data_IF_540998763155
#
_entry.id   IF_540998763155
#
_cell.length_a   1.000
_cell.length_b   1.000
_cell.length_c   1.000
_cell.angle_alpha   90.00
_cell.angle_beta   90.00
_cell.angle_gamma   90.00
#
_symmetry.space_group_name_H-M   'P 1'
#
loop_
_entity.id
_entity.type
_entity.pdbx_description
1 polymer ?
#
# COMPACT_ATOMS: atom_id res chain seq x y z
N UNK A 1 -56.92 -31.12 37.10
CA UNK A 1 -55.52 -31.06 36.82
C UNK A 1 -55.10 -30.30 35.33
N UNK A 2 -54.78 -29.25 35.44
CA UNK A 2 -54.67 -28.45 34.18
C UNK A 2 -53.43 -28.02 33.87
N UNK A 3 -52.29 -28.96 32.94
CA UNK A 3 -51.12 -28.86 32.20
C UNK A 3 -51.10 -27.90 31.21
N UNK A 4 -50.30 -26.76 32.20
CA UNK A 4 -49.42 -25.71 31.15
C UNK A 4 -48.26 -26.35 30.28
N UNK A 5 -48.24 -26.57 28.90
CA UNK A 5 -47.35 -26.39 28.45
C UNK A 5 -46.92 -25.38 28.30
N UNK A 6 -45.47 -25.01 28.48
CA UNK A 6 -44.58 -24.07 28.17
C UNK A 6 -43.59 -24.39 27.34
N UNK A 7 -43.88 -23.71 26.06
CA UNK A 7 -43.23 -24.04 24.51
C UNK A 7 -42.19 -22.92 24.80
N UNK A 8 -41.06 -23.22 24.64
CA UNK A 8 -39.93 -22.37 24.51
C UNK A 8 -39.00 -21.75 23.14
N UNK A 9 -39.77 -20.62 22.81
CA UNK A 9 -39.09 -20.42 21.80
C UNK A 9 -37.81 -20.25 21.30
N UNK A 10 -36.96 -20.97 20.53
CA UNK A 10 -35.16 -20.95 20.44
C UNK A 10 -35.16 -20.03 19.43
N UNK A 11 -34.79 -18.54 19.58
CA UNK A 11 -34.18 -17.17 18.47
C UNK A 11 -32.90 -18.07 18.29
N UNK A 12 -33.24 -18.42 17.12
CA UNK A 12 -31.50 -18.52 16.52
C UNK A 12 -31.01 -17.40 16.32
N UNK A 13 -30.13 -16.49 16.61
CA UNK A 13 -29.67 -15.35 15.70
C UNK A 13 -29.00 -15.63 14.91
N UNK A 14 -28.99 -15.68 13.65
CA UNK A 14 -28.22 -15.67 12.60
C UNK A 14 -27.42 -14.41 12.16
N UNK A 15 -26.08 -14.38 12.90
CA UNK A 15 -25.53 -13.43 12.47
C UNK A 15 -25.20 -13.71 10.92
N UNK A 16 -25.73 -12.76 10.25
CA UNK A 16 -25.32 -12.65 8.62
C UNK A 16 -23.63 -11.89 8.87
N UNK A 17 -23.25 -12.74 8.06
CA UNK A 17 -21.92 -12.63 7.47
C UNK A 17 -22.36 -11.49 6.27
N UNK A 18 -22.15 -10.34 6.76
CA UNK A 18 -22.42 -9.59 5.23
C UNK A 18 -21.01 -10.02 4.71
N UNK A 19 -21.15 -10.97 3.47
CA UNK A 19 -20.75 -11.06 2.68
C UNK A 19 -19.64 -9.90 2.04
N UNK A 20 -18.11 -9.93 1.90
CA UNK A 20 -17.34 -8.63 0.93
C UNK A 20 -18.44 -8.74 0.16
N UNK A 21 -18.55 -7.38 -0.39
CA UNK A 21 -18.89 -6.93 -1.96
C UNK A 21 -18.37 -7.85 -3.14
N UNK A 22 -19.07 -8.36 -3.88
CA UNK A 22 -18.15 -9.04 -4.95
C UNK A 22 -17.53 -7.84 -5.59
N UNK A 23 -17.90 -7.11 -5.78
CA UNK A 23 -17.25 -5.74 -6.99
C UNK A 23 -17.08 -4.55 -5.81
N UNK A 24 -15.84 -3.85 -5.76
CA UNK A 24 -15.74 -2.64 -5.42
C UNK A 24 -16.46 -1.64 -6.51
N UNK A 25 -16.59 -0.03 -5.94
CA UNK A 25 -17.46 0.64 -6.65
C UNK A 25 -16.19 1.25 -7.13
N UNK A 26 -15.58 1.29 -8.39
CA UNK A 26 -14.26 1.91 -8.92
C UNK A 26 -14.56 3.31 -9.91
N UNK A 27 -15.71 3.61 -9.30
CA UNK A 27 -16.35 5.14 -9.40
C UNK A 27 -15.77 6.39 -8.60
N UNK A 28 -15.87 6.26 -7.36
CA UNK A 28 -15.88 7.12 -6.51
C UNK A 28 -14.44 6.87 -5.50
N UNK A 29 -13.40 7.77 -4.91
CA UNK A 29 -12.49 7.68 -4.11
C UNK A 29 -13.16 7.55 -2.44
N UNK A 30 -14.72 7.92 -2.08
CA UNK A 30 -15.19 8.04 -1.01
C UNK A 30 -15.03 6.87 -0.38
N UNK A 31 -14.77 6.66 0.93
CA UNK A 31 -14.91 5.34 1.44
C UNK A 31 -13.79 4.27 1.00
N UNK A 32 -12.93 5.15 0.18
CA UNK A 32 -11.90 3.95 -0.48
C UNK A 32 -10.67 3.76 1.01
N UNK A 33 -10.29 2.14 1.19
CA UNK A 33 -8.78 1.80 1.81
C UNK A 33 -8.12 1.43 1.00
N UNK A 34 -7.31 2.28 0.23
CA UNK A 34 -6.24 1.69 -0.81
C UNK A 34 -4.80 1.13 0.07
N UNK A 35 -4.39 0.23 -1.24
CA UNK A 35 -2.82 -0.35 -0.37
C UNK A 35 -2.18 0.25 -2.22
N UNK A 36 -0.95 0.47 -1.26
CA UNK A 36 0.61 0.37 -1.88
C UNK A 36 0.83 -0.84 -2.65
N UNK A 37 1.05 -0.99 -3.54
CA UNK A 37 1.65 -2.62 -4.45
C UNK A 37 2.71 -2.34 -4.93
N UNK A 38 3.99 -2.58 -4.49
CA UNK A 38 5.06 -2.68 -5.57
C UNK A 38 4.96 -3.82 -6.30
N UNK A 39 4.89 -4.74 -6.20
CA UNK A 39 4.81 -6.04 -7.56
C UNK A 39 6.60 -5.84 -8.56
N UNK A 40 7.30 -5.90 -7.17
CA UNK A 40 8.96 -5.65 -7.92
C UNK A 40 9.53 -7.14 -7.17
N UNK A 41 8.80 -8.01 -6.59
CA UNK A 41 9.60 -8.89 -6.26
C UNK A 41 10.10 -10.16 -7.34
N UNK A 42 11.06 -10.49 -7.41
CA UNK A 42 11.34 -11.08 -8.74
C UNK A 42 11.97 -12.79 -8.55
N UNK A 43 12.18 -13.57 -9.43
CA UNK A 43 13.10 -14.64 -8.67
C UNK A 43 13.33 -15.69 -10.63
N UNK A 44 14.21 -16.52 -10.42
CA UNK A 44 14.73 -16.84 -11.64
C UNK A 44 13.87 -17.83 -12.48
N UNK A 45 12.93 -18.65 -11.56
CA UNK A 45 12.23 -18.88 -12.35
C UNK A 45 11.24 -18.19 -13.59
N UNK A 46 10.63 -17.37 -12.90
CA UNK A 46 9.82 -16.27 -13.53
C UNK A 46 10.45 -15.38 -14.73
N UNK A 47 11.85 -14.94 -14.14
CA UNK A 47 12.77 -13.85 -15.20
C UNK A 47 13.96 -14.50 -14.28
N UNK A 48 14.72 -15.21 -15.80
CA UNK A 48 16.05 -15.83 -15.55
C UNK A 48 17.61 -14.80 -15.28
N UNK A 49 16.87 -13.13 -16.24
CA UNK A 49 17.75 -12.64 -16.29
C UNK A 49 17.39 -11.64 -15.10
N UNK A 50 16.33 -11.58 -14.48
CA UNK A 50 15.88 -10.51 -13.24
C UNK A 50 16.64 -11.31 -12.40
N UNK A 51 16.89 -12.45 -11.98
CA UNK A 51 17.62 -12.64 -10.52
C UNK A 51 16.94 -12.83 -9.49
N UNK A 52 17.01 -12.46 -8.29
CA UNK A 52 16.29 -12.12 -7.18
C UNK A 52 16.23 -10.72 -6.94
N UNK A 53 15.62 -9.84 -7.63
CA UNK A 53 15.18 -8.68 -7.36
C UNK A 53 14.45 -8.53 -6.31
N UNK A 54 14.94 -7.53 -5.46
CA UNK A 54 14.25 -7.25 -4.46
C UNK A 54 14.38 -8.16 -3.22
N UNK A 55 14.46 -9.44 -3.12
CA UNK A 55 14.39 -9.96 -2.27
C UNK A 55 16.15 -10.37 -1.55
N UNK A 56 16.98 -10.23 -2.59
CA UNK A 56 18.29 -10.08 -1.82
C UNK A 56 19.84 -9.05 -3.05
N UNK A 57 20.34 -8.63 -2.68
CA UNK A 57 21.84 -8.51 -3.25
C UNK A 57 22.72 -9.84 -4.19
N UNK A 58 22.04 -10.35 -5.05
CA UNK A 58 22.29 -11.21 -4.99
C UNK A 58 21.56 -12.85 -5.13
N UNK A 59 22.35 -13.99 -5.52
CA UNK A 59 21.64 -15.33 -4.98
C UNK A 59 21.35 -14.99 -3.38
N UNK A 60 20.07 -15.07 -2.98
CA UNK A 60 19.54 -14.91 -1.35
C UNK A 60 20.25 -16.12 -0.50
N UNK A 61 20.83 -15.07 0.85
CA UNK A 61 21.73 -15.98 1.70
C UNK A 61 21.65 -14.57 3.32
N UNK A 62 22.06 -15.14 3.88
CA UNK A 62 22.16 -14.68 5.74
C UNK A 62 22.74 -13.10 5.38
N UNK A 63 23.52 -12.65 4.30
CA UNK A 63 24.10 -11.89 4.30
C UNK A 63 23.53 -11.02 2.81
N UNK A 64 22.99 -11.50 2.10
CA UNK A 64 22.77 -10.30 0.86
C UNK A 64 20.94 -10.46 1.03
N UNK A 65 20.28 -11.06 1.87
CA UNK A 65 18.93 -10.83 1.87
C UNK A 65 18.71 -9.14 2.24
N UNK A 66 17.49 -8.69 1.63
CA UNK A 66 17.11 -7.23 1.29
C UNK A 66 15.84 -7.25 2.72
N UNK A 67 15.23 -7.84 2.61
CA UNK A 67 13.92 -8.32 3.50
C UNK A 67 13.89 -8.70 4.85
N UNK A 68 13.33 -8.46 5.55
CA UNK A 68 12.97 -8.26 7.44
C UNK A 68 11.81 -9.38 7.54
N UNK A 69 11.30 -9.90 6.60
CA UNK A 69 9.58 -10.29 6.97
C UNK A 69 9.99 -11.83 6.07
N UNK A 70 9.42 -12.78 6.26
CA UNK A 70 9.18 -13.93 5.28
C UNK A 70 7.56 -14.08 4.72
N UNK A 71 6.93 -14.48 4.09
CA UNK A 71 5.80 -14.31 3.04
C UNK A 71 5.51 -15.93 3.67
N UNK A 72 4.03 -15.79 3.91
CA UNK A 72 3.65 -16.96 4.00
C UNK A 72 3.00 -17.00 2.77
N UNK A 73 3.95 -18.93 2.64
CA UNK A 73 3.82 -19.50 1.46
C UNK A 73 2.64 -20.29 1.21
N UNK A 74 1.91 -21.09 2.14
CA UNK A 74 1.66 -21.87 2.35
C UNK A 74 -0.02 -21.98 1.36
N UNK A 75 -0.47 -21.45 0.89
CA UNK A 75 -1.15 -21.09 -0.20
C UNK A 75 -1.01 -21.20 -1.56
N UNK A 76 0.19 -21.24 -1.74
CA UNK A 76 0.72 -21.30 -3.20
C UNK A 76 1.43 -22.57 -3.64
N UNK A 77 0.78 -23.39 -4.76
CA UNK A 77 1.37 -24.11 -5.17
C UNK A 77 3.11 -24.00 -5.58
N UNK A 78 3.99 -25.12 -4.78
CA UNK A 78 5.31 -24.99 -5.02
C UNK A 78 6.16 -24.86 -6.14
N UNK A 79 4.99 -25.18 -7.62
CA UNK A 79 5.79 -25.19 -9.28
C UNK A 79 5.78 -23.51 -9.33
N UNK A 80 4.52 -22.71 -8.51
CA UNK A 80 4.69 -21.12 -8.72
C UNK A 80 5.58 -20.57 -7.89
N UNK A 81 6.62 -21.33 -7.12
CA UNK A 81 7.57 -20.51 -6.63
C UNK A 81 8.61 -21.44 -6.68
N UNK A 82 9.50 -19.95 -6.47
CA UNK A 82 11.17 -20.61 -6.42
C UNK A 82 12.04 -20.83 -5.51
N UNK A 83 12.69 -22.14 -5.25
CA UNK A 83 13.18 -22.77 -4.53
C UNK A 83 14.60 -21.75 -4.61
N UNK A 84 15.00 -21.56 -2.81
CA UNK A 84 16.08 -20.48 -2.66
C UNK A 84 17.63 -21.33 -2.05
N UNK A 85 18.48 -21.37 -2.91
CA UNK A 85 19.44 -22.18 -2.71
C UNK A 85 20.35 -21.76 -1.39
N UNK A 86 20.35 -22.85 -0.89
CA UNK A 86 21.30 -22.85 0.11
C UNK A 86 20.38 -22.33 1.62
N UNK A 87 19.18 -22.12 1.42
CA UNK A 87 17.86 -21.75 2.58
C UNK A 87 17.23 -23.14 2.91
N UNK A 88 17.16 -22.86 4.43
CA UNK A 88 16.11 -23.92 4.93
C UNK A 88 15.17 -23.73 6.11
N UNK A 89 13.94 -24.14 5.87
CA UNK A 89 13.16 -24.55 6.84
C UNK A 89 13.04 -25.23 7.65
N UNK A 90 13.70 -25.53 8.63
CA UNK A 90 13.92 -27.33 9.07
C UNK A 90 14.68 -27.80 8.59
N UNK A 91 14.16 -28.91 7.46
CA UNK A 91 15.00 -29.99 6.44
C UNK A 91 14.27 -29.53 5.11
N UNK A 92 13.35 -28.93 5.13
CA UNK A 92 13.05 -28.35 3.85
C UNK A 92 13.36 -26.97 2.93
N UNK A 93 13.54 -27.17 1.79
CA UNK A 93 13.93 -25.93 0.85
C UNK A 93 13.23 -25.05 1.28
N UNK A 94 13.60 -23.43 1.72
CA UNK A 94 12.85 -21.95 1.45
C UNK A 94 12.42 -22.12 0.25
N UNK A 95 11.58 -21.00 -0.29
CA UNK A 95 11.06 -20.21 -1.25
C UNK A 95 10.34 -19.28 -1.63
N UNK A 96 10.80 -18.61 -2.68
CA UNK A 96 10.06 -17.02 -2.08
C UNK A 96 9.34 -17.30 -4.02
N UNK A 97 8.41 -16.30 -3.80
CA UNK A 97 7.85 -15.38 -5.13
C UNK A 97 8.32 -14.64 -6.02
N UNK A 98 7.65 -14.73 -7.02
CA UNK A 98 7.97 -13.80 -8.18
C UNK A 98 6.35 -13.03 -8.48
N UNK A 99 6.46 -11.69 -8.69
CA UNK A 99 4.99 -11.00 -9.00
C UNK A 99 4.78 -11.08 -10.43
N UNK A 100 5.61 -11.30 -11.50
CA UNK A 100 5.68 -11.90 -12.65
C UNK A 100 5.24 -13.38 -12.61
N UNK A 101 4.73 -14.23 -11.77
CA UNK A 101 4.16 -15.44 -12.00
C UNK A 101 2.30 -14.46 -11.76
N UNK A 102 1.58 -14.71 -13.02
CA UNK A 102 0.17 -14.41 -12.63
C UNK A 102 -0.91 -14.96 -11.43
N UNK A 103 -0.39 -16.32 -10.90
CA UNK A 103 -1.02 -16.93 -9.97
C UNK A 103 -0.44 -16.87 -8.81
N UNK A 104 0.83 -15.95 -8.65
CA UNK A 104 0.62 -14.89 -7.32
C UNK A 104 0.34 -13.89 -7.39
N UNK A 105 0.22 -13.35 -7.90
CA UNK A 105 -0.65 -11.60 -7.99
C UNK A 105 -2.67 -11.77 -7.73
N UNK A 106 -2.85 -13.12 -8.70
CA UNK A 106 -3.87 -13.49 -8.49
C UNK A 106 -4.47 -14.13 -7.33
N UNK A 107 -3.58 -14.66 -6.16
CA UNK A 107 -3.46 -15.11 -4.84
C UNK A 107 -3.99 -13.77 -4.47
N UNK A 108 -3.02 -12.95 -4.40
CA UNK A 108 -3.15 -11.74 -3.57
C UNK A 108 -3.94 -11.12 -3.69
N UNK A 109 -4.61 -10.83 -5.00
CA UNK A 109 -5.98 -10.04 -4.99
C UNK A 109 -7.06 -11.33 -4.72
N UNK A 110 -7.51 -12.44 -4.56
CA UNK A 110 -8.02 -13.58 -4.10
C UNK A 110 -7.91 -12.92 -1.94
N UNK A 111 -6.80 -12.61 -1.49
CA UNK A 111 -6.87 -12.29 -0.43
C UNK A 111 -7.75 -11.10 -0.11
N UNK A 112 -7.54 -9.90 -0.98
CA UNK A 112 -8.18 -9.25 -0.88
C UNK A 112 -9.77 -9.01 -0.96
N UNK A 113 -10.14 -9.56 -1.36
CA UNK A 113 -11.10 -9.89 -2.11
C UNK A 113 -11.95 -10.75 -0.72
N UNK A 114 -11.28 -11.69 -0.16
CA UNK A 114 -11.68 -12.43 0.94
C UNK A 114 -11.88 -11.74 2.73
N UNK A 115 -10.59 -10.85 2.53
CA UNK A 115 -10.92 -9.71 3.57
C UNK A 115 -11.83 -8.49 3.29
N UNK A 116 -12.30 -8.57 2.36
CA UNK A 116 -12.82 -6.79 2.25
C UNK A 116 -12.48 -6.00 1.76
N UNK A 117 -11.22 -6.16 1.14
CA UNK A 117 -10.19 -4.51 1.24
C UNK A 117 -10.29 -4.22 -0.68
N UNK A 118 -10.42 -2.88 -0.16
CA UNK A 118 -10.78 -1.85 -1.89
C UNK A 118 -10.04 -2.30 -3.02
N UNK A 119 -8.59 -2.32 -2.96
CA UNK A 119 -7.34 -2.45 -4.03
C UNK A 119 -6.35 -1.89 -3.79
N UNK A 120 -5.71 -1.45 -4.75
CA UNK A 120 -4.26 -0.67 -5.13
C UNK A 120 -3.84 0.19 -5.67
N UNK A 121 -2.97 0.76 -4.96
CA UNK A 121 -2.10 1.58 -5.66
C UNK A 121 -1.07 0.45 -6.34
N UNK A 122 -0.77 0.88 -7.55
CA UNK A 122 -0.08 0.19 -7.92
C UNK A 122 1.62 1.12 -8.36
N UNK A 123 2.74 0.49 -7.93
CA UNK A 123 3.93 1.86 -7.63
C UNK A 123 4.54 1.36 -9.52
N UNK A 124 4.75 2.08 -9.46
CA UNK A 124 6.02 2.52 -11.31
C UNK A 124 6.92 3.33 -11.52
N UNK A 125 8.39 3.14 -11.36
CA UNK A 125 9.31 3.85 -10.96
C UNK A 125 9.61 4.35 -12.12
N UNK A 126 9.61 5.88 -12.10
CA UNK A 126 9.54 7.07 -13.41
C UNK A 126 11.50 6.39 -13.84
N UNK A 127 12.47 6.31 -12.69
CA UNK A 127 13.27 6.09 -13.16
C UNK A 127 14.17 4.66 -14.08
N UNK A 128 12.61 3.81 -13.85
CA UNK A 128 12.86 2.42 -14.55
C UNK A 128 11.90 2.32 -15.62
N UNK A 129 11.11 3.34 -16.26
CA UNK A 129 9.92 2.82 -17.16
C UNK A 129 10.20 3.05 -18.26
N UNK A 130 11.44 4.06 -18.97
CA UNK A 130 12.22 4.10 -20.32
C UNK A 130 13.13 2.82 -20.50
N UNK A 131 13.64 2.04 -19.36
CA UNK A 131 14.58 0.80 -19.42
C UNK A 131 13.80 -0.55 -19.40
N UNK A 132 12.74 -0.13 -18.95
CA UNK A 132 12.05 -1.42 -17.68
C UNK A 132 10.55 -1.73 -18.19
N UNK A 133 10.14 -1.33 -19.28
CA UNK A 133 8.54 -0.97 -19.18
C UNK A 133 8.26 -2.17 -19.36
N UNK A 134 8.91 -3.10 -20.46
CA UNK A 134 8.14 -4.41 -20.69
C UNK A 134 7.95 -5.57 -19.32
N UNK A 135 9.16 -4.94 -18.70
CA UNK A 135 8.95 -6.06 -16.69
C UNK A 135 7.75 -5.30 -16.17
N UNK A 136 7.51 -4.28 -15.80
CA UNK A 136 6.41 -3.47 -15.44
C UNK A 136 5.14 -4.10 -15.77
N UNK A 137 5.30 -4.27 -17.40
CA UNK A 137 3.89 -4.47 -18.00
C UNK A 137 3.59 -5.71 -17.72
N UNK A 138 4.52 -6.74 -17.78
CA UNK A 138 3.83 -8.08 -17.36
C UNK A 138 3.05 -8.08 -16.03
N UNK A 139 3.58 -7.62 -14.89
CA UNK A 139 3.21 -7.03 -13.47
C UNK A 139 1.68 -6.75 -13.75
N UNK A 140 1.69 -5.24 -14.46
CA UNK A 140 0.37 -4.55 -14.46
C UNK A 140 -0.93 -5.84 -14.93
N UNK A 141 -0.26 -6.44 -16.38
CA UNK A 141 -1.29 -7.17 -16.73
C UNK A 141 -1.71 -7.97 -15.79
N UNK A 142 -0.81 -8.40 -15.28
CA UNK A 142 -1.31 -9.52 -13.91
C UNK A 142 -2.40 -8.68 -13.11
N UNK A 143 -2.11 -7.68 -12.56
CA UNK A 143 -2.72 -7.03 -11.65
C UNK A 143 -4.08 -6.34 -12.24
N UNK A 144 -4.05 -6.33 -13.40
CA UNK A 144 -5.25 -6.47 -14.45
C UNK A 144 -6.21 -7.35 -14.61
N UNK A 145 -5.79 -8.40 -14.83
CA UNK A 145 -6.55 -9.71 -14.70
C UNK A 145 -6.86 -10.14 -13.33
N UNK A 146 -6.04 -9.85 -12.15
CA UNK A 146 -6.43 -10.33 -10.79
C UNK A 146 -7.71 -9.26 -10.24
N UNK A 147 -7.71 -8.09 -10.79
CA UNK A 147 -8.73 -6.98 -10.55
C UNK A 147 -9.64 -7.63 -11.28
N UNK A 148 -9.66 -8.07 -12.32
CA UNK A 148 -11.26 -8.23 -13.22
C UNK A 148 -11.75 -9.69 -12.53
N UNK A 149 -10.89 -10.59 -12.47
CA UNK A 149 -11.66 -11.75 -11.69
C UNK A 149 -11.66 -11.95 -9.73
N UNK A 150 -11.55 -10.50 -9.46
CA UNK A 150 -11.81 -10.70 -8.43
C UNK A 150 -12.53 -9.38 -7.76
N UNK A 151 -12.70 -8.52 -8.54
CA UNK A 151 -13.53 -7.34 -8.60
C UNK A 151 -13.07 -6.24 -7.81
N UNK A 152 -11.71 -6.36 -7.30
CA UNK A 152 -11.08 -5.44 -6.53
C UNK A 152 -10.42 -4.31 -7.52
N UNK A 153 -10.39 -3.33 -7.02
CA UNK A 153 -9.85 -1.54 -7.92
C UNK A 153 -8.66 -1.51 -7.78
N UNK A 154 -8.00 -0.97 -8.55
CA UNK A 154 -6.56 -0.39 -8.90
C UNK A 154 -6.25 0.93 -9.47
N UNK A 155 -5.05 1.57 -9.14
CA UNK A 155 -4.85 2.85 -9.99
C UNK A 155 -3.46 2.64 -10.24
N UNK A 156 -2.92 3.48 -10.84
CA UNK A 156 -1.52 3.86 -11.02
C UNK A 156 -1.06 4.90 -10.08
N UNK A 157 0.23 4.41 -9.66
CA UNK A 157 1.08 5.55 -8.49
C UNK A 157 2.61 5.67 -8.74
N UNK A 158 3.44 6.57 -9.62
CA UNK A 158 4.34 6.74 -9.91
C UNK A 158 5.21 7.32 -9.18
N UNK A 159 6.21 6.82 -8.65
CA UNK A 159 7.53 7.30 -7.47
C UNK A 159 8.45 7.25 -8.82
N UNK A 160 8.55 8.87 -8.38
CA UNK A 160 10.07 9.48 -9.17
C UNK A 160 10.80 9.73 -8.65
N UNK A 161 11.03 8.99 -7.59
CA UNK A 161 12.84 8.00 -7.44
C UNK A 161 13.53 7.83 -8.36
N UNK A 162 14.67 8.59 -8.26
CA UNK A 162 15.68 8.50 -9.45
C UNK A 162 15.40 8.96 -10.92
N UNK A 163 14.28 9.60 -10.82
CA UNK A 163 13.77 10.68 -12.23
C UNK A 163 14.99 11.22 -12.22
N UNK A 164 14.90 12.39 -13.43
CA UNK A 164 16.10 13.24 -13.33
C UNK A 164 15.37 14.56 -14.05
N UNK A 165 16.08 15.68 -13.19
CA UNK A 165 15.13 16.70 -12.97
C UNK A 165 14.97 17.42 -14.60
N UNK A 166 15.41 17.07 -15.24
CA UNK A 166 15.68 17.85 -16.62
C UNK A 166 14.28 16.90 -17.87
N UNK A 167 14.18 15.84 -17.39
CA UNK A 167 13.13 14.74 -18.29
C UNK A 167 12.35 13.69 -17.60
N UNK A 168 12.36 13.43 -15.85
CA UNK A 168 11.12 13.15 -15.56
C UNK A 168 9.63 13.32 -15.62
N UNK A 169 9.36 14.70 -15.64
CA UNK A 169 7.82 15.16 -16.58
C UNK A 169 7.52 14.85 -17.72
N UNK A 170 8.45 14.27 -18.43
CA UNK A 170 7.99 14.28 -20.16
C UNK A 170 7.81 12.45 -20.19
N UNK A 171 9.17 12.06 -19.09
CA UNK A 171 8.78 10.59 -19.16
C UNK A 171 7.64 9.79 -17.97
N UNK A 172 6.95 10.97 -17.51
CA UNK A 172 6.06 10.69 -16.61
C UNK A 172 4.47 10.81 -17.79
N UNK A 173 4.43 11.87 -18.10
CA UNK A 173 3.53 11.80 -19.47
C UNK A 173 3.77 11.12 -20.73
N UNK A 174 4.66 10.82 -21.45
CA UNK A 174 5.18 9.65 -22.19
C UNK A 174 4.24 8.35 -21.80
N UNK A 175 4.96 8.00 -20.37
CA UNK A 175 3.99 6.89 -19.99
C UNK A 175 2.76 6.73 -20.04
N UNK A 176 2.12 7.78 -18.93
CA UNK A 176 1.00 7.75 -18.49
C UNK A 176 -0.16 7.93 -20.50
N UNK A 177 0.34 8.24 -21.42
CA UNK A 177 0.07 8.27 -22.79
C UNK A 177 0.20 6.95 -22.68
N UNK A 178 1.31 6.04 -22.80
CA UNK A 178 1.23 4.83 -23.13
C UNK A 178 0.35 3.79 -22.64
N UNK A 179 0.47 4.12 -21.35
CA UNK A 179 -0.87 3.28 -20.24
C UNK A 179 -2.24 3.79 -20.91
N UNK A 180 -2.97 4.95 -21.16
CA UNK A 180 -4.20 5.22 -21.56
C UNK A 180 -4.11 4.39 -23.43
N UNK A 181 -3.13 4.74 -24.08
CA UNK A 181 -3.58 4.69 -25.20
C UNK A 181 -2.95 3.09 -26.20
N UNK A 182 -2.19 2.29 -25.17
CA UNK A 182 -1.97 1.08 -25.67
C UNK A 182 -2.49 0.43 -24.80
N UNK A 183 -1.60 0.35 -23.31
CA UNK A 183 -2.31 -1.02 -22.01
C UNK A 183 -3.78 -0.60 -21.92
N UNK A 184 -4.39 0.33 -22.21
CA UNK A 184 -5.84 0.53 -22.41
C UNK A 184 -6.10 0.58 -20.69
N UNK A 185 -5.23 0.94 -19.90
CA UNK A 185 -5.50 0.96 -17.95
C UNK A 185 -6.55 1.75 -17.29
N UNK A 186 -7.11 2.97 -18.31
CA UNK A 186 -8.22 3.42 -17.83
C UNK A 186 -9.59 3.27 -17.96
N UNK A 187 -9.53 2.25 -19.64
CA UNK A 187 -10.56 1.28 -20.21
C UNK A 187 -10.96 0.01 -18.82
N UNK A 188 -10.50 -0.21 -18.21
CA UNK A 188 -10.30 -1.28 -17.38
C UNK A 188 -11.89 -1.11 -16.81
N UNK A 189 -12.65 -1.94 -16.35
CA UNK A 189 -13.87 -1.82 -15.76
C UNK A 189 -13.74 -1.74 -14.20
N UNK A 190 -12.15 -1.86 -13.91
CA UNK A 190 -11.99 -1.76 -12.54
C UNK A 190 -10.99 -1.14 -12.09
N UNK A 191 -10.02 -0.24 -13.24
CA UNK A 191 -9.50 1.31 -12.90
C UNK A 191 -10.35 2.06 -11.66
N UNK A 192 -9.76 2.74 -11.05
CA UNK A 192 -10.42 3.41 -10.06
C UNK A 192 -10.64 5.08 -10.62
N UNK A 193 -11.87 5.39 -10.92
CA UNK A 193 -12.10 6.66 -11.20
C UNK A 193 -12.48 7.53 -9.66
N UNK A 194 -12.43 8.97 -9.78
CA UNK A 194 -13.36 10.08 -9.04
C UNK A 194 -13.73 11.38 -9.94
N UNK A 195 -15.19 11.32 -10.03
CA UNK A 195 -15.98 12.14 -10.01
C UNK A 195 -15.36 12.11 -11.65
N UNK A 196 -15.73 11.65 -12.43
CA UNK A 196 -15.35 10.71 -14.09
C UNK A 196 -14.18 10.85 -14.43
N UNK A 197 -13.02 11.34 -13.83
CA UNK A 197 -11.74 11.36 -14.35
C UNK A 197 -10.80 10.46 -13.44
N UNK A 198 -10.28 8.97 -14.31
CA UNK A 198 -9.52 8.42 -13.71
C UNK A 198 -8.47 8.81 -12.59
N UNK A 199 -8.24 8.24 -11.90
CA UNK A 199 -7.13 8.26 -10.81
C UNK A 199 -5.96 8.13 -10.89
N UNK A 200 -4.73 9.38 -10.69
CA UNK A 200 -3.55 8.47 -10.64
C UNK A 200 -2.97 9.17 -9.74
N UNK A 201 -1.72 8.32 -9.15
CA UNK A 201 -0.50 9.04 -8.02
C UNK A 201 0.24 9.46 -8.35
N UNK A 202 1.17 10.26 -7.87
CA UNK A 202 2.64 10.49 -8.18
C UNK A 202 2.76 11.02 -6.48
N UNK A 203 4.11 10.06 -6.30
CA UNK A 203 4.58 10.16 -4.92
C UNK A 203 6.00 10.65 -5.28
N UNK A 204 6.20 11.36 -4.20
CA UNK A 204 8.01 12.43 -4.09
C UNK A 204 7.85 13.72 -4.20
N UNK A 205 6.83 14.36 -4.49
CA UNK A 205 6.99 15.75 -5.07
C UNK A 205 7.56 16.40 -3.99
N UNK A 206 8.47 17.62 -3.83
CA UNK A 206 8.83 18.54 -2.73
C UNK A 206 9.03 17.94 -1.57
N UNK A 207 10.03 16.63 -1.66
CA UNK A 207 10.78 16.25 -0.72
C UNK A 207 11.86 17.04 -0.39
N UNK A 208 12.21 17.12 0.76
CA UNK A 208 13.27 18.23 1.01
C UNK A 208 14.75 17.45 0.68
N UNK A 209 15.13 16.36 0.49
CA UNK A 209 16.19 15.34 0.27
C UNK A 209 17.08 15.61 -1.03
N UNK A 210 16.60 16.57 -1.60
CA UNK A 210 17.23 16.76 -3.18
C UNK A 210 17.69 15.56 -3.54
N UNK A 211 16.79 14.53 -4.01
CA UNK A 211 17.24 13.77 -4.42
C UNK A 211 15.34 13.18 -5.59
N UNK A 212 14.80 13.83 -5.63
CA UNK A 212 13.34 13.91 -5.69
C UNK A 212 13.24 15.00 -6.68
N UNK A 213 13.01 14.68 -8.08
CA UNK A 213 12.73 15.54 -8.79
C UNK A 213 10.81 16.06 -8.47
N UNK A 214 10.50 17.61 -9.19
CA UNK A 214 11.15 18.46 -9.45
C UNK A 214 11.92 19.49 -8.27
N UNK A 215 13.03 19.89 -8.18
CA UNK A 215 13.23 20.83 -7.00
C UNK A 215 12.84 22.12 -7.49
N UNK A 216 12.08 22.45 -8.19
CA UNK A 216 11.39 23.82 -8.40
C UNK A 216 9.55 23.23 -8.41
N UNK A 217 8.91 23.94 -7.43
CA UNK A 217 7.97 23.82 -7.30
C UNK A 217 6.81 24.20 -8.42
N UNK A 218 7.48 24.99 -9.70
CA UNK A 218 7.22 25.96 -10.61
C UNK A 218 6.67 24.83 -12.05
N UNK A 219 8.01 23.73 -11.96
CA UNK A 219 7.98 22.86 -12.68
C UNK A 219 6.90 21.56 -11.76
N UNK A 220 6.23 21.37 -10.71
CA UNK A 220 5.71 20.70 -9.94
C UNK A 220 4.43 20.62 -10.34
N UNK A 221 3.93 22.62 -10.33
CA UNK A 221 2.45 22.87 -10.53
C UNK A 221 2.05 23.07 -12.21
N UNK A 222 3.17 22.65 -13.24
CA UNK A 222 3.40 22.53 -14.82
C UNK A 222 2.66 21.07 -14.84
N UNK A 223 3.14 19.86 -14.15
CA UNK A 223 2.80 18.58 -14.74
C UNK A 223 1.58 18.88 -13.74
N UNK A 224 0.72 19.06 -12.10
CA UNK A 224 -0.47 19.01 -11.81
C UNK A 224 -1.14 19.97 -12.70
N UNK A 225 -1.37 20.85 -13.20
CA UNK A 225 -1.68 21.69 -14.45
C UNK A 225 -1.93 20.62 -15.82
N UNK A 226 -0.85 19.97 -15.96
CA UNK A 226 -1.18 19.17 -17.14
C UNK A 226 -2.28 17.73 -17.04
N UNK A 227 -1.68 17.65 -15.63
CA UNK A 227 -2.72 16.17 -15.40
C UNK A 227 -4.20 16.49 -15.19
N UNK A 228 -4.19 17.61 -14.61
CA UNK A 228 -5.79 18.34 -14.08
C UNK A 228 -6.57 18.81 -15.72
N UNK A 229 -5.94 19.36 -15.85
CA UNK A 229 -6.96 20.25 -17.62
C UNK A 229 -5.71 20.31 -18.44
N UNK A 230 -4.84 20.78 -18.79
CA UNK A 230 -3.85 20.96 -19.50
C UNK A 230 -3.91 20.04 -20.94
N UNK A 231 -3.53 18.62 -20.16
CA UNK A 231 -3.67 18.14 -21.70
C UNK A 231 -4.53 17.60 -21.87
N UNK A 232 -5.27 16.88 -23.30
CA UNK A 232 -6.54 16.17 -23.61
C UNK A 232 -7.37 15.46 -23.21
N UNK A 233 -8.10 15.10 -23.57
CA UNK A 233 -9.59 14.72 -22.16
C UNK A 233 -9.11 13.18 -21.72
N UNK A 234 -8.62 12.59 -22.93
CA UNK A 234 -8.22 11.22 -22.26
C UNK A 234 -6.71 11.07 -21.37
N UNK A 235 -6.26 11.71 -20.91
CA UNK A 235 -5.11 12.16 -20.29
C UNK A 235 -5.33 12.48 -19.05
N UNK A 236 -6.80 13.79 -18.92
CA UNK A 236 -6.81 14.46 -17.63
C UNK A 236 -7.20 13.43 -16.22
N UNK A 237 -6.83 13.74 -15.62
CA UNK A 237 -7.06 12.81 -14.10
C UNK A 237 -7.52 13.77 -13.00
N UNK A 238 -8.02 12.69 -11.76
CA UNK A 238 -8.82 13.16 -10.70
C UNK A 238 -6.24 12.84 -9.56
N UNK A 239 -6.27 13.87 -9.75
CA UNK A 239 -4.35 13.91 -9.48
C UNK A 239 -4.54 13.73 -7.89
N UNK A 240 -3.60 12.48 -7.09
CA UNK A 240 -3.49 12.35 -6.12
C UNK A 240 -1.50 12.72 -5.71
N UNK A 241 -1.47 13.68 -5.14
CA UNK A 241 -0.04 14.35 -4.66
C UNK A 241 0.34 13.55 -3.73
N UNK A 242 1.37 12.63 -3.90
CA UNK A 242 2.29 12.06 -2.55
C UNK A 242 3.18 13.35 -2.20
N UNK A 243 2.81 14.15 -0.99
CA UNK A 243 3.54 14.82 -0.50
C UNK A 243 4.66 14.79 0.52
N UNK A 244 5.46 15.57 1.13
CA UNK A 244 6.21 15.34 2.32
C UNK A 244 5.13 15.17 3.15
N UNK A 245 5.45 14.95 4.36
CA UNK A 245 4.36 14.95 5.62
C UNK A 245 4.52 16.25 6.30
N UNK A 246 5.39 16.91 6.13
CA UNK A 246 5.22 18.45 6.74
C UNK A 246 5.15 19.25 5.50
N UNK A 247 4.10 19.22 4.40
CA UNK A 247 3.97 19.96 3.42
C UNK A 247 3.48 21.09 3.89
N UNK A 248 2.40 21.02 4.24
CA UNK A 248 1.75 22.50 4.77
C UNK A 248 2.95 23.58 5.64
N UNK A 249 3.63 23.19 6.01
CA UNK A 249 4.76 24.10 7.37
C UNK A 249 5.95 24.10 6.34
N UNK A 250 5.86 23.25 5.31
CA UNK A 250 7.61 23.79 4.50
C UNK A 250 8.65 23.61 5.37
N UNK A 251 8.50 22.42 6.43
CA UNK A 251 9.65 21.89 7.56
C UNK A 251 10.10 20.60 7.18
N UNK A 252 11.19 20.30 8.28
CA UNK A 252 11.96 18.93 8.38
C UNK A 252 11.93 18.29 6.74
N UNK A 253 10.64 17.08 5.89
CA UNK A 253 11.06 16.46 5.22
C UNK A 253 10.53 16.97 4.04
N UNK A 254 9.91 18.20 4.12
CA UNK A 254 9.59 18.91 2.91
C UNK A 254 10.67 20.30 2.37
N UNK A 255 10.41 20.20 1.35
CA UNK A 255 11.33 21.58 0.92
C UNK A 255 11.07 22.82 1.31
N UNK A 256 11.77 23.80 1.61
CA UNK A 256 11.18 24.95 2.53
C UNK A 256 10.84 26.46 1.39
N UNK A 257 10.98 25.82 0.01
CA UNK A 257 10.67 26.89 -0.91
C UNK A 257 9.23 27.30 -0.43
N UNK A 258 8.69 28.97 -0.52
CA UNK A 258 7.28 28.95 -0.21
C UNK A 258 6.52 28.58 -1.39
N UNK A 259 6.78 28.43 -2.68
CA UNK A 259 6.21 28.22 -3.84
C UNK A 259 5.71 26.73 -3.91
N UNK A 260 6.39 25.91 -2.84
CA UNK A 260 5.26 24.60 -3.09
C UNK A 260 4.18 24.79 -1.68
N UNK A 261 3.98 25.69 -1.38
CA UNK A 261 2.48 25.88 -0.75
C UNK A 261 1.49 25.70 -2.24
N UNK A 262 1.59 26.80 -3.50
CA UNK A 262 1.03 26.38 -4.27
C UNK A 262 0.68 25.64 -5.17
N UNK A 263 1.97 24.54 -4.98
CA UNK A 263 1.76 23.14 -6.00
C UNK A 263 1.20 22.49 -5.46
N UNK A 264 1.08 21.98 -3.77
CA UNK A 264 0.06 21.31 -3.07
C UNK A 264 -1.15 21.83 -3.00
N UNK A 265 -1.61 23.16 -3.02
CA UNK A 265 -2.66 23.59 -3.40
C UNK A 265 -3.50 23.80 -4.74
N UNK A 266 -2.78 22.81 -5.53
CA UNK A 266 -3.30 22.85 -6.79
C UNK A 266 -3.69 21.23 -7.25
N UNK A 267 -3.23 19.84 -6.21
CA UNK A 267 -3.36 19.27 -5.78
C UNK A 267 -5.15 18.43 -5.84
N UNK A 268 -6.01 17.74 -6.63
CA UNK A 268 -7.05 17.29 -6.21
C UNK A 268 -7.07 16.58 -4.44
N UNK A 269 -6.28 15.42 -4.46
CA UNK A 269 -5.75 15.00 -3.01
C UNK A 269 -4.30 14.95 -2.54
N UNK A 270 -4.32 15.46 -1.32
CA UNK A 270 -2.85 15.06 -1.16
C UNK A 270 -2.68 14.00 0.38
N UNK A 271 -1.62 13.64 -0.24
CA UNK A 271 -1.37 12.44 0.64
C UNK A 271 0.11 12.26 0.86
N UNK A 272 0.17 12.82 2.05
CA UNK A 272 1.43 13.00 3.18
C UNK A 272 2.05 11.86 3.41
N UNK A 273 3.29 11.13 3.20
CA UNK A 273 4.05 9.94 3.20
C UNK A 273 4.60 10.30 5.21
N UNK A 274 4.10 9.00 6.04
CA UNK A 274 4.13 9.48 7.19
C UNK A 274 5.13 8.21 7.87
N UNK A 275 5.40 7.02 7.15
CA UNK A 275 6.60 5.99 7.31
C UNK A 275 7.65 6.79 7.56
N UNK A 276 8.20 6.01 9.62
CA UNK A 276 9.26 6.45 10.01
C UNK A 276 8.91 7.68 10.78
N UNK A 277 7.95 8.89 10.47
CA UNK A 277 7.86 9.79 11.53
C UNK A 277 7.48 10.13 11.98
N UNK A 278 6.88 8.94 12.76
CA UNK A 278 6.00 8.45 14.52
C UNK A 278 7.07 6.95 14.73
N UNK A 279 7.05 6.63 15.65
CA UNK A 279 7.69 5.36 16.09
C UNK A 279 6.49 4.67 17.79
N UNK A 280 6.21 5.76 18.09
CA UNK A 280 5.20 5.05 19.53
C UNK A 280 3.72 5.74 19.77
N UNK A 281 2.93 5.22 20.13
CA UNK A 281 1.40 5.18 20.53
C UNK A 281 1.49 6.59 20.64
N UNK A 282 2.42 7.48 22.01
CA UNK A 282 2.21 8.43 22.37
C UNK A 282 2.46 9.65 21.13
N UNK A 283 3.37 9.35 20.00
CA UNK A 283 3.61 9.94 18.91
C UNK A 283 2.45 9.74 17.76
N UNK A 284 2.23 8.87 17.80
CA UNK A 284 0.63 8.72 16.93
C UNK A 284 -0.22 9.29 17.29
N UNK A 285 -0.88 10.00 18.85
CA UNK A 285 -1.72 11.11 19.14
C UNK A 285 -1.41 12.33 19.03
N UNK A 286 0.16 12.44 19.43
CA UNK A 286 1.05 13.60 18.70
C UNK A 286 0.41 14.18 17.31
N UNK A 287 0.75 13.53 16.52
CA UNK A 287 0.82 13.51 15.27
C UNK A 287 -1.00 13.57 14.43
N UNK A 288 -2.04 12.96 15.55
CA UNK A 288 -3.48 13.73 14.79
C UNK A 288 -3.25 15.17 15.12
N UNK A 289 -3.10 15.53 16.44
CA UNK A 289 -3.48 16.66 17.10
C UNK A 289 -2.54 17.84 16.02
N UNK A 290 -0.72 17.41 16.32
CA UNK A 290 -0.04 18.23 15.62
C UNK A 290 -0.10 18.66 13.58
N UNK A 291 -0.07 17.81 13.52
CA UNK A 291 -0.63 17.59 12.28
C UNK A 291 -1.66 17.01 10.91
N UNK A 292 -2.10 16.23 11.90
CA UNK A 292 -3.18 15.27 10.63
C UNK A 292 -4.59 16.52 10.48
N UNK A 293 -4.83 17.04 11.95
CA UNK A 293 -6.16 17.63 12.16
C UNK A 293 -6.41 19.17 11.66
N UNK A 294 -4.28 19.94 11.85
CA UNK A 294 -4.54 20.75 11.11
C UNK A 294 -4.97 20.65 9.32
N UNK A 295 -3.80 20.06 8.95
CA UNK A 295 -3.79 19.24 7.40
C UNK A 295 -5.26 19.27 7.00
N UNK A 296 -5.54 18.60 7.84
CA UNK A 296 -7.64 18.37 7.34
C UNK A 296 -8.14 19.34 7.54
N UNK A 297 -7.94 20.28 8.55
CA UNK A 297 -8.73 21.62 8.24
C UNK A 297 -8.33 23.02 7.32
N UNK A 298 -7.10 22.54 6.59
CA UNK A 298 -6.50 23.41 5.41
C UNK A 298 -7.38 22.93 4.53
N UNK A 299 -6.96 21.72 4.21
CA UNK A 299 -7.28 20.93 3.06
C UNK A 299 -8.96 21.09 2.55
N UNK A 300 -9.73 21.22 3.63
CA UNK A 300 -11.11 20.93 3.90
C UNK A 300 -11.63 22.70 2.82
N UNK A 301 -10.95 23.43 3.39
CA UNK A 301 -11.28 25.35 3.16
C UNK A 301 -11.23 25.03 1.18
N UNK A 302 -9.66 24.28 1.59
CA UNK A 302 -9.38 24.74 -0.65
C UNK A 302 -10.41 23.37 -1.16
N UNK A 303 -11.39 22.59 -0.50
CA UNK A 303 -12.36 21.69 -1.10
C UNK A 303 -11.65 20.55 -1.48
N UNK A 304 -10.57 20.12 -1.16
CA UNK A 304 -9.41 19.13 -1.49
C UNK A 304 -9.73 17.85 -0.56
N UNK A 305 -9.06 16.62 -1.13
CA UNK A 305 -9.32 15.55 -0.07
C UNK A 305 -7.79 15.30 0.68
N UNK A 306 -7.82 14.97 1.87
CA UNK A 306 -6.68 14.97 2.70
C UNK A 306 -6.82 12.87 2.95
N UNK A 307 -5.78 12.22 2.22
CA UNK A 307 -5.48 11.14 2.30
C UNK A 307 -4.37 10.74 3.08
N UNK A 308 -4.90 10.27 4.09
CA UNK A 308 -3.37 10.10 5.37
C UNK A 308 -2.88 8.42 4.81
N UNK A 309 -1.97 8.69 5.19
CA UNK A 309 -1.23 7.29 5.20
C UNK A 309 -1.18 6.64 6.09
N UNK A 310 -1.14 5.19 6.40
CA UNK A 310 -0.82 5.17 7.43
C UNK A 310 0.27 3.49 7.40
N UNK A 311 0.68 3.06 8.23
CA UNK A 311 1.71 2.06 8.20
C UNK A 311 1.65 1.06 9.22
N UNK A 312 2.05 -0.43 9.24
CA UNK A 312 1.84 -1.61 9.99
C UNK A 312 2.98 -1.29 11.35
N UNK A 313 3.88 -1.10 10.75
CA UNK A 313 5.67 -0.70 11.50
C UNK A 313 6.20 -1.01 10.40
N UNK A 314 7.70 -0.84 11.32
CA UNK A 314 8.81 -0.96 10.33
C UNK A 314 9.85 -1.33 10.57
N UNK A 315 10.74 -2.31 9.90
CA UNK A 315 12.21 -2.60 10.20
C UNK A 315 12.73 -2.77 8.40
N UNK A 316 13.92 -2.43 8.47
CA UNK A 316 14.74 -3.11 7.09
C UNK A 316 16.04 -3.34 7.36
N UNK A 317 16.57 -4.18 8.17
CA UNK A 317 17.56 -4.29 9.10
C UNK A 317 18.64 -5.32 7.97
N UNK A 318 17.79 -5.89 7.29
CA UNK A 318 18.65 -6.38 6.02
C UNK A 318 18.83 -5.97 4.94
N UNK A 319 17.95 -4.67 5.02
CA UNK A 319 18.36 -3.75 3.58
C UNK A 319 19.27 -3.29 4.05
N UNK A 320 19.34 -2.03 5.20
CA UNK A 320 20.43 -1.31 6.22
C UNK A 320 20.74 -1.76 7.09
N UNK A 321 21.87 -2.44 7.52
CA UNK A 321 22.67 -3.50 8.23
C UNK A 321 22.94 -2.39 9.34
N UNK A 322 23.15 -0.56 8.88
CA UNK A 322 23.66 -0.01 10.30
C UNK A 322 21.70 0.16 10.90
N UNK A 323 21.20 -0.18 10.42
CA UNK A 323 20.06 0.33 11.16
C UNK A 323 19.85 -0.91 12.67
N UNK A 324 18.43 -0.33 13.41
CA UNK A 324 18.42 -1.28 14.64
C UNK A 324 17.25 -2.08 13.66
N UNK A 325 17.44 -4.07 14.80
CA UNK A 325 16.30 -4.38 14.38
C UNK A 325 15.09 -4.15 14.88
N UNK A 326 13.63 -3.77 14.21
CA UNK A 326 12.53 -3.83 14.49
C UNK A 326 12.39 -2.37 15.35
N UNK A 327 12.79 -1.24 14.55
CA UNK A 327 12.71 0.02 15.32
C UNK A 327 10.97 0.76 15.24
N UNK A 328 10.57 0.48 14.90
CA UNK A 328 9.10 0.59 14.71
C UNK A 328 8.30 -0.62 15.10
N UNK A 329 7.87 -1.14 16.56
CA UNK A 329 7.27 -2.55 16.28
C UNK A 329 5.41 -2.42 16.12
N UNK A 330 4.93 -3.49 15.63
CA UNK A 330 3.61 -3.62 15.30
C UNK A 330 2.73 -3.31 15.96
N UNK A 331 3.48 -3.84 17.79
CA UNK A 331 2.65 -4.00 18.82
C UNK A 331 1.00 -4.75 18.88
N UNK A 332 1.00 -6.09 17.85
CA UNK A 332 0.21 -6.75 17.36
C UNK A 332 -1.23 -5.69 17.02
N UNK A 333 -0.75 -5.18 15.67
CA UNK A 333 -1.56 -4.64 15.08
C UNK A 333 -2.30 -3.20 16.04
N UNK A 334 -1.99 -3.16 17.28
CA UNK A 334 -1.65 -1.51 18.01
C UNK A 334 -1.85 -0.01 17.31
N UNK A 335 -0.55 -0.78 17.07
CA UNK A 335 0.23 0.80 16.09
C UNK A 335 -0.05 1.19 14.94
N UNK A 336 -0.98 0.11 14.00
CA UNK A 336 -1.94 0.26 12.82
C UNK A 336 -3.06 0.50 13.34
N UNK A 337 -3.53 0.17 14.21
CA UNK A 337 -5.29 0.14 14.55
C UNK A 337 -5.54 2.12 15.23
N UNK A 338 -4.76 2.17 15.65
CA UNK A 338 -4.84 3.70 16.53
C UNK A 338 -4.62 4.76 15.32
N UNK A 339 -4.01 4.40 14.47
CA UNK A 339 -3.60 5.17 12.98
C UNK A 339 -5.23 5.91 12.55
N UNK A 340 -5.26 4.73 11.90
CA UNK A 340 -6.50 4.17 11.60
C UNK A 340 -7.82 5.20 12.18
N UNK A 341 -7.74 4.80 13.34
CA UNK A 341 -8.87 5.12 14.31
C UNK A 341 -8.35 6.99 14.33
N UNK A 342 -7.22 7.47 14.78
CA UNK A 342 -7.05 8.99 14.56
C UNK A 342 -7.73 9.29 13.21
N UNK A 343 -7.27 9.15 12.24
CA UNK A 343 -8.09 9.78 10.25
C UNK A 343 -9.14 9.73 10.82
N UNK A 344 -9.96 8.24 10.82
CA UNK A 344 -11.18 8.15 10.92
C UNK A 344 -12.01 9.15 11.92
N UNK A 345 -11.57 9.81 13.26
CA UNK A 345 -11.83 10.08 14.28
C UNK A 345 -11.72 11.42 13.55
N UNK A 346 -10.53 12.18 12.84
CA UNK A 346 -10.75 13.32 12.45
C UNK A 346 -11.39 13.81 11.23
N UNK A 347 -11.58 12.87 10.45
CA UNK A 347 -12.40 13.30 9.69
C UNK A 347 -12.15 13.00 8.24
N UNK A 348 -11.48 12.13 7.84
CA UNK A 348 -10.47 11.70 6.53
C UNK A 348 -11.62 10.38 6.29
N UNK A 349 -11.86 10.14 4.77
CA UNK A 349 -12.96 9.57 4.18
C UNK A 349 -12.48 8.46 3.44
N UNK A 350 -10.85 8.84 3.01
CA UNK A 350 -10.00 7.90 2.41
C UNK A 350 -8.76 7.66 2.88
N UNK A 351 -8.76 6.53 2.66
CA UNK A 351 -7.34 6.23 3.50
C UNK A 351 -6.07 5.17 2.49
N UNK A 352 -4.67 5.64 2.81
CA UNK A 352 -3.72 4.42 2.54
C UNK A 352 -3.07 3.94 3.48
N UNK A 353 -2.71 2.16 3.15
CA UNK A 353 -1.88 1.75 4.06
C UNK A 353 -0.68 1.26 3.06
N UNK A 354 0.07 1.58 3.79
CA UNK A 354 1.55 1.23 2.85
C UNK A 354 2.27 0.40 4.09
N UNK A 355 2.34 -1.16 3.41
CA UNK A 355 2.06 -1.14 2.26
C UNK A 355 1.39 -2.63 1.87
N UNK A 356 0.93 -3.40 0.79
CA UNK A 356 0.39 -4.63 0.69
C UNK A 356 1.70 -5.60 0.44
N UNK A 357 2.41 -5.45 0.25
CA UNK A 357 3.59 -6.47 -0.53
C UNK A 357 4.87 -6.27 -0.04
N UNK A 358 5.07 -5.26 0.80
CA UNK A 358 6.48 -4.33 0.81
C UNK A 358 7.16 -5.12 2.11
N UNK A 359 8.00 -5.85 1.83
CA UNK A 359 8.62 -7.45 3.32
C UNK A 359 9.73 -6.40 3.38
N UNK A 360 10.91 -5.41 2.43
CA UNK A 360 12.05 -5.08 2.87
C UNK A 360 12.17 -4.16 3.59
N UNK A 361 10.68 -3.11 3.85
CA UNK A 361 10.49 -2.46 5.19
C UNK A 361 9.92 -2.89 5.90
N UNK A 362 9.08 -4.05 5.90
CA UNK A 362 8.62 -4.63 6.58
C UNK A 362 7.32 -4.15 6.82
N UNK A 363 6.43 -3.35 5.98
CA UNK A 363 5.02 -2.36 5.94
C UNK A 363 4.09 -3.68 5.59
N UNK A 364 4.69 -4.99 4.84
CA UNK A 364 3.35 -5.72 4.35
C UNK A 364 2.40 -5.59 5.38
N UNK A 365 1.14 -6.06 4.55
CA UNK A 365 -0.27 -6.10 4.85
C UNK A 365 -0.32 -7.58 4.64
N UNK A 366 0.37 -7.92 3.73
CA UNK A 366 -0.24 -9.93 3.71
C UNK A 366 0.43 -10.64 4.30
N UNK A 367 0.11 -11.67 3.93
CA UNK A 367 0.15 -13.14 5.06
C UNK A 367 1.66 -12.89 5.30
N UNK A 368 2.17 -13.03 6.31
CA UNK A 368 3.40 -13.54 6.41
C UNK A 368 3.82 -14.63 7.67
N UNK A 369 5.30 -15.03 8.02
CA UNK A 369 5.24 -15.91 8.93
C UNK A 369 4.50 -15.64 10.01
N UNK A 370 3.79 -16.34 10.87
CA UNK A 370 3.44 -15.88 12.14
C UNK A 370 4.59 -16.13 13.21
N UNK A 371 5.08 -17.26 12.92
CA UNK A 371 6.33 -17.92 14.17
C UNK A 371 7.67 -18.04 13.34
N UNK A 372 9.16 -17.48 14.18
CA UNK A 372 10.26 -17.71 13.59
C UNK A 372 10.41 -19.52 13.26
N UNK A 373 9.85 -20.41 13.63
CA UNK A 373 10.06 -21.52 12.96
C UNK A 373 9.50 -21.82 11.23
N UNK A 374 8.75 -20.88 11.11
CA UNK A 374 8.08 -20.87 9.26
C UNK A 374 8.77 -19.64 8.38
N UNK A 375 10.00 -19.03 9.59
CA UNK A 375 10.91 -18.29 8.65
C UNK A 375 12.09 -19.50 8.13
N UNK A 376 12.88 -19.20 7.23
CA UNK A 376 14.48 -19.65 6.59
C UNK A 376 15.23 -19.96 8.23
N UNK A 377 15.43 -20.83 8.61
CA UNK A 377 16.94 -21.22 9.54
C UNK A 377 17.59 -19.95 9.81
N UNK A 378 18.38 -19.78 8.33
CA UNK A 378 19.54 -18.29 7.94
C UNK A 378 18.67 -17.38 7.90
N UNK A 379 19.32 -16.23 8.50
CA UNK A 379 19.19 -14.94 8.46
C UNK A 379 18.76 -14.08 9.58
N UNK A 380 18.55 -13.10 9.23
CA UNK A 380 17.15 -11.99 10.60
C UNK A 380 15.84 -12.20 9.75
N UNK A 381 14.98 -12.69 10.48
CA UNK A 381 13.82 -12.46 9.98
C UNK A 381 12.69 -12.24 11.21
N UNK A 382 11.73 -11.22 10.92
CA UNK A 382 10.88 -10.38 11.80
C UNK A 382 9.42 -11.01 11.90
N UNK A 383 9.11 -11.79 12.64
CA UNK A 383 7.89 -12.52 12.44
C UNK A 383 6.81 -12.44 13.24
N UNK A 384 5.61 -12.65 12.92
CA UNK A 384 4.51 -12.26 13.99
C UNK A 384 4.32 -12.21 15.72
N UNK A 385 4.79 -13.21 15.70
CA UNK A 385 5.57 -13.05 16.89
C UNK A 385 6.15 -12.59 17.97
N UNK A 386 7.00 -11.47 17.33
CA UNK A 386 8.28 -10.80 17.47
C UNK A 386 7.28 -9.53 18.81
N UNK A 387 6.11 -9.21 18.54
CA UNK A 387 5.68 -9.10 20.02
C UNK A 387 5.00 -9.38 21.32
N UNK A 388 5.26 -10.94 21.41
CA UNK A 388 5.33 -11.70 22.00
C UNK A 388 3.82 -12.50 22.30
N UNK A 389 3.33 -12.21 21.00
CA UNK A 389 1.80 -12.56 20.92
C UNK A 389 1.54 -13.75 19.34
N UNK A 390 0.61 -14.86 19.96
CA UNK A 390 0.52 -16.03 18.87
C UNK A 390 -0.39 -15.26 18.14
N UNK A 391 -0.39 -14.90 16.58
CA UNK A 391 -0.57 -13.98 16.10
C UNK A 391 -0.89 -14.84 14.59
N UNK A 392 -1.91 -15.52 13.87
CA UNK A 392 -2.59 -15.75 12.28
C UNK A 392 -1.50 -15.43 11.58
N UNK A 393 -1.45 -15.59 10.79
CA UNK A 393 -0.16 -15.17 9.26
C UNK A 393 -1.53 -14.16 8.64
N UNK A 394 -2.55 -13.77 9.11
CA UNK A 394 -3.34 -13.25 8.10
C UNK A 394 -4.39 -12.09 8.78
N UNK A 395 -3.73 -12.23 10.06
CA UNK A 395 -3.62 -11.24 11.55
C UNK A 395 -4.35 -9.80 10.92
N UNK A 396 -3.07 -9.33 9.84
CA UNK A 396 -2.92 -8.14 9.10
C UNK A 396 -4.06 -7.80 8.28
N UNK A 397 -4.38 -8.89 6.96
CA UNK A 397 -5.77 -8.57 6.00
C UNK A 397 -6.97 -8.42 7.05
N UNK A 398 -7.06 -9.34 8.46
CA UNK A 398 -7.96 -9.46 9.18
C UNK A 398 -8.28 -7.89 9.60
N UNK A 399 -7.51 -7.13 9.90
CA UNK A 399 -7.27 -5.75 10.57
C UNK A 399 -7.72 -4.51 9.43
N UNK A 400 -7.07 -4.86 8.39
CA UNK A 400 -6.96 -4.18 6.83
C UNK A 400 -8.78 -3.88 6.38
N UNK A 401 -9.11 -5.36 6.88
CA UNK A 401 -10.70 -5.53 6.39
C UNK A 401 -11.78 -4.92 7.79
N UNK A 402 -11.52 -4.99 8.80
CA UNK A 402 -12.29 -4.20 9.96
C UNK A 402 -11.89 -2.81 9.60
N UNK A 403 -10.98 -1.79 9.66
CA UNK A 403 -10.69 -0.45 8.97
C UNK A 403 -11.08 -0.52 7.72
N UNK A 404 -11.46 -1.06 6.75
CA UNK A 404 -12.18 -0.72 5.67
C UNK A 404 -14.02 -0.79 5.76
N UNK A 405 -14.59 -1.53 6.32
CA UNK A 405 -15.60 -1.74 6.19
C UNK A 405 -16.07 -0.13 7.81
N UNK A 406 -15.27 0.36 8.31
CA UNK A 406 -15.09 1.31 8.94
C UNK A 406 -15.16 2.69 7.74
N UNK A 407 -14.53 2.75 6.99
CA UNK A 407 -14.24 3.92 6.29
C UNK A 407 -15.49 3.72 5.02
N UNK A 408 -15.94 2.67 4.89
CA UNK A 408 -17.60 2.61 3.98
C UNK A 408 -18.37 2.68 4.87
N UNK A 409 -18.62 3.11 6.22
CA UNK A 409 -19.48 3.51 7.41
C UNK A 409 -20.59 2.41 7.70
N UNK A 410 -19.40 1.25 7.51
CA UNK A 410 -20.86 0.32 7.61
C UNK A 410 -20.93 -0.20 9.20
N UNK A 411 -19.79 0.04 9.71
CA UNK A 411 -19.57 0.35 11.56
C UNK A 411 -18.43 1.48 12.24
N UNK A 412 -18.96 2.11 13.41
CA UNK A 412 -18.28 2.83 13.97
C UNK A 412 -16.33 1.79 13.81
N UNK A 413 -15.24 2.52 13.79
CA UNK A 413 -13.98 1.95 14.25
C UNK A 413 -13.84 2.48 15.70
N UNK A 414 -13.89 1.72 16.87
CA UNK A 414 -13.52 1.74 18.37
C UNK A 414 -11.93 2.20 18.42
N UNK A 415 -11.52 2.99 19.37
CA UNK A 415 -9.79 3.64 20.02
C UNK A 415 -9.48 2.08 20.33
N UNK A 416 -10.15 1.05 21.06
CA UNK A 416 -9.37 0.19 21.13
C UNK A 416 -8.99 -0.64 19.98
N UNK A 417 -8.27 -1.83 19.43
CA UNK A 417 -8.11 -2.88 18.93
C UNK A 417 -9.03 -3.88 19.44
N UNK A 418 -9.75 -4.13 18.62
CA UNK A 418 -10.58 -5.97 18.88
C UNK A 418 -9.92 -6.81 19.58
N UNK A 419 -10.43 -7.38 20.43
CA UNK A 419 -9.42 -9.12 20.19
C UNK A 419 -9.46 -9.81 19.19
N UNK A 420 -10.70 -10.32 18.53
CA UNK A 420 -11.11 -10.93 17.03
C UNK A 420 -11.30 -10.22 15.88
N UNK A 421 -10.29 -9.71 15.68
CA UNK A 421 -11.05 -8.61 13.81
C UNK A 421 -11.34 -9.66 12.84
#
# INVERSE_FOLDING_TARGET
MKHTLRAAVLVLALSAYAGAADRVDPTTLEGKVLFGYQGWFDCPAANPKGGWSHWARGVPSAETLVIDMYPDLSEFDRADLCAVPGMTIGDKPAYLFSARNAKVVMRHFEWMKKYGLDGVLVQRFIGGTARNRAEGDVVLHNIMAASAGTGRTFAIEYDISGGKEDTFAQQLQDDWKYLVDKAKVTSHPNYLHHKGKPVLSVWGMGLGDGKHPPAKPEDARKLVEWLESGAPAQYRVTYIGGTPSYWRTLRRDAASNPGWTAAYRAMDVVQPWTIGRYKTMPQVDEWKTNILEPDLAELKKNGQIYMPVIFPGFSWYNLNRDSAKNPIPRLRGEFLWRQAYNARAAGATVLKIAMFDEVNESTAMFKIASKRTQAPDQGFWLTLDADGADLPSDWYLRLAGEITRAFHGERPLPPELPAHP
#
